data_IF_127924565584
#
_entry.id   IF_127924565584
#
_cell.length_a   1.000
_cell.length_b   1.000
_cell.length_c   1.000
_cell.angle_alpha   90.00
_cell.angle_beta   90.00
_cell.angle_gamma   90.00
#
_symmetry.space_group_name_H-M   'P 1'
#
loop_
_entity.id
_entity.type
_entity.pdbx_description
1 polymer ?
#
# COMPACT_ATOMS: atom_id res chain seq x y z
N UNK A 1 14.64 -9.90 3.07
CA UNK A 1 14.87 -8.92 3.91
C UNK A 1 15.37 -7.34 3.08
N UNK A 2 15.27 -6.67 3.50
CA UNK A 2 15.94 -5.41 3.06
C UNK A 2 17.29 -5.04 3.11
N UNK A 3 17.91 -4.69 1.92
CA UNK A 3 19.49 -4.37 1.95
C UNK A 3 19.77 -2.53 2.53
N UNK A 4 18.46 -2.08 2.44
CA UNK A 4 18.48 -0.74 2.60
C UNK A 4 18.76 0.14 3.53
N UNK A 5 19.18 -0.46 4.84
CA UNK A 5 19.64 0.15 6.04
C UNK A 5 18.82 0.57 7.01
N UNK A 6 17.16 0.01 6.62
CA UNK A 6 16.08 0.09 7.52
C UNK A 6 16.13 -0.63 9.08
N UNK A 7 17.10 -1.47 9.71
CA UNK A 7 16.99 -2.41 11.01
C UNK A 7 17.87 -1.01 11.39
N UNK A 8 19.04 -0.51 11.36
CA UNK A 8 19.93 0.31 11.55
C UNK A 8 19.01 1.82 11.90
N UNK A 9 18.57 2.34 10.77
CA UNK A 9 17.68 3.58 11.27
C UNK A 9 16.76 3.54 12.37
N UNK A 10 16.03 1.97 12.75
CA UNK A 10 14.98 2.00 13.23
C UNK A 10 15.48 1.22 14.91
N UNK A 11 16.99 1.04 15.31
CA UNK A 11 17.94 0.91 16.49
C UNK A 11 17.84 2.30 16.87
N UNK A 12 18.60 2.82 15.79
CA UNK A 12 19.06 4.69 16.17
C UNK A 12 17.67 5.59 16.62
N UNK A 13 16.64 5.20 16.13
CA UNK A 13 15.29 5.89 16.36
C UNK A 13 15.22 5.25 17.96
N UNK A 14 15.57 4.40 17.89
CA UNK A 14 14.86 3.84 19.74
C UNK A 14 15.37 4.10 20.39
N UNK A 15 16.52 4.54 20.18
CA UNK A 15 17.63 4.83 21.27
C UNK A 15 17.64 5.95 21.12
N UNK A 16 17.53 7.08 20.42
CA UNK A 16 17.53 8.65 20.51
C UNK A 16 16.13 8.53 21.34
N UNK A 17 15.06 8.46 20.33
CA UNK A 17 13.84 8.81 20.96
C UNK A 17 14.15 8.43 23.29
N UNK A 18 14.58 7.35 23.00
CA UNK A 18 14.78 6.84 24.59
C UNK A 18 15.50 7.79 25.79
N UNK A 19 16.78 8.75 24.66
CA UNK A 19 17.72 9.64 25.54
C UNK A 19 17.17 11.01 25.34
N UNK A 20 15.90 11.00 24.38
CA UNK A 20 15.06 12.59 24.72
C UNK A 20 13.72 12.09 25.78
N UNK A 21 14.05 11.10 26.22
CA UNK A 21 12.39 11.24 27.39
C UNK A 21 11.19 11.33 26.31
N UNK A 22 11.11 10.86 25.17
CA UNK A 22 9.68 11.08 24.48
C UNK A 22 9.15 9.72 24.60
N UNK A 23 7.69 9.79 24.93
CA UNK A 23 6.64 8.69 25.05
C UNK A 23 6.17 8.33 23.72
N UNK A 24 7.14 7.73 22.61
CA UNK A 24 6.63 7.51 21.29
C UNK A 24 6.70 5.97 20.48
N UNK A 25 5.55 5.82 20.31
CA UNK A 25 5.40 4.37 19.96
C UNK A 25 6.02 3.76 18.47
N UNK A 26 6.96 3.69 18.16
CA UNK A 26 7.36 2.88 17.11
C UNK A 26 7.07 1.84 15.99
N UNK A 27 5.95 2.11 15.46
CA UNK A 27 5.19 0.87 14.42
C UNK A 27 6.08 0.66 13.83
N UNK A 28 5.30 -0.33 12.95
CA UNK A 28 5.93 -1.09 11.48
C UNK A 28 5.72 -0.15 10.87
N UNK A 29 6.22 0.48 9.38
CA UNK A 29 5.80 0.70 7.98
C UNK A 29 5.32 -0.90 7.19
N UNK A 30 4.49 -0.79 6.25
CA UNK A 30 4.04 -2.15 5.32
C UNK A 30 4.11 -2.05 3.72
N UNK A 31 4.96 -2.89 3.70
CA UNK A 31 5.59 -2.56 2.38
C UNK A 31 5.57 -3.76 0.83
N UNK A 32 5.32 -3.12 -0.12
CA UNK A 32 5.58 -4.44 -1.16
C UNK A 32 7.10 -3.94 -2.03
N UNK A 33 7.84 -4.41 -1.54
CA UNK A 33 8.60 -4.06 -2.44
C UNK A 33 9.89 -4.92 -2.67
N UNK A 34 10.41 -5.27 -4.23
CA UNK A 34 11.56 -6.75 -4.39
C UNK A 34 12.80 -6.36 -3.55
N UNK A 35 13.04 -5.29 -3.24
CA UNK A 35 14.45 -5.09 -2.86
C UNK A 35 15.61 -4.18 -3.25
N UNK A 36 14.76 -3.82 -4.16
CA UNK A 36 15.55 -2.76 -5.62
C UNK A 36 14.95 -1.22 -5.27
N UNK A 37 14.70 -0.53 -3.94
CA UNK A 37 14.36 0.52 -3.89
C UNK A 37 15.39 1.98 -4.20
N UNK A 38 15.60 2.50 -4.81
CA UNK A 38 16.15 3.91 -5.00
C UNK A 38 15.93 5.16 -4.08
N UNK A 39 14.64 4.63 -3.59
CA UNK A 39 14.02 5.78 -2.91
C UNK A 39 14.10 5.48 -1.39
N UNK A 40 14.34 3.87 -0.99
CA UNK A 40 14.55 3.93 0.80
C UNK A 40 15.82 4.29 1.70
N UNK A 41 15.90 3.91 2.70
CA UNK A 41 14.86 3.89 3.73
C UNK A 41 13.93 5.14 4.05
N UNK A 42 12.62 4.44 4.26
CA UNK A 42 11.78 6.10 5.06
C UNK A 42 11.35 5.94 6.01
N UNK A 43 10.68 6.85 6.77
CA UNK A 43 10.14 7.32 8.14
C UNK A 43 8.74 7.72 7.40
N UNK A 44 7.35 7.26 7.93
CA UNK A 44 6.26 7.70 8.28
C UNK A 44 5.99 8.41 9.86
N UNK A 45 4.83 9.14 9.62
CA UNK A 45 4.75 10.76 10.70
C UNK A 45 3.31 10.42 10.63
N UNK A 46 2.63 9.44 10.87
CA UNK A 46 1.09 9.46 10.75
C UNK A 46 0.42 10.40 11.58
N UNK A 47 0.33 10.62 12.69
CA UNK A 47 0.08 12.05 12.89
C UNK A 47 0.29 13.25 12.23
N UNK A 48 0.99 13.57 11.53
CA UNK A 48 1.31 14.79 11.09
C UNK A 48 0.83 14.40 9.58
N UNK A 49 0.88 13.54 8.82
CA UNK A 49 0.05 12.97 7.61
C UNK A 49 1.17 13.23 6.62
N UNK A 50 2.52 12.92 6.94
CA UNK A 50 3.77 13.19 5.75
C UNK A 50 5.07 11.85 6.65
N UNK A 51 5.75 11.54 4.95
CA UNK A 51 6.75 10.30 5.25
C UNK A 51 7.97 10.90 4.85
N UNK A 52 9.05 10.75 5.53
CA UNK A 52 10.89 11.14 4.78
C UNK A 52 11.19 10.14 3.74
N UNK A 53 11.62 10.33 2.70
CA UNK A 53 12.57 9.26 1.95
C UNK A 53 13.92 9.46 2.15
N UNK A 54 14.78 8.17 1.77
CA UNK A 54 16.40 7.69 1.67
C UNK A 54 16.48 9.04 2.57
N UNK A 55 16.20 8.35 4.23
CA UNK A 55 16.21 8.67 5.26
C UNK A 55 17.49 7.49 5.86
N UNK A 56 18.94 8.09 6.26
CA UNK A 56 20.29 7.54 6.68
C UNK A 56 19.79 7.71 8.12
N UNK A 57 21.23 6.80 8.73
CA UNK A 57 21.51 6.72 10.27
C UNK A 57 21.65 8.07 10.74
N UNK A 58 22.31 8.99 9.95
CA UNK A 58 22.68 10.36 10.25
C UNK A 58 21.63 11.41 10.39
N UNK A 59 20.55 11.38 9.73
CA UNK A 59 19.89 12.00 9.94
C UNK A 59 18.77 11.93 11.09
N UNK A 60 18.52 11.26 11.76
CA UNK A 60 17.64 10.29 12.85
C UNK A 60 18.19 11.25 14.09
N UNK A 61 19.57 12.14 14.08
CA UNK A 61 19.56 13.40 15.56
C UNK A 61 18.67 14.33 14.92
N UNK A 62 18.47 14.72 13.57
CA UNK A 62 17.84 15.99 13.40
C UNK A 62 16.48 15.57 13.14
N UNK A 63 16.04 14.25 12.71
CA UNK A 63 14.79 13.82 12.63
C UNK A 63 14.31 14.04 14.33
N UNK A 64 14.95 13.20 15.13
CA UNK A 64 14.14 13.52 16.59
C UNK A 64 14.08 14.88 16.97
N UNK A 65 14.96 15.71 17.00
CA UNK A 65 15.34 17.09 17.86
C UNK A 65 14.65 17.75 16.56
N UNK A 66 14.57 17.87 15.38
CA UNK A 66 14.09 18.88 15.06
C UNK A 66 12.21 18.90 14.38
N UNK A 67 11.67 17.13 13.86
CA UNK A 67 11.07 16.96 13.59
C UNK A 67 9.72 16.36 15.05
N UNK A 68 10.28 15.52 15.68
CA UNK A 68 9.68 15.19 16.94
C UNK A 68 9.41 15.96 18.37
N UNK A 69 10.59 16.62 18.61
CA UNK A 69 10.54 17.36 19.33
C UNK A 69 10.26 19.04 19.02
N UNK A 70 10.94 19.52 18.12
CA UNK A 70 10.62 21.12 17.79
C UNK A 70 9.46 21.30 16.57
N UNK A 71 9.05 20.17 15.89
CA UNK A 71 8.08 20.55 15.04
C UNK A 71 8.35 20.97 14.12
N UNK A 72 9.40 20.96 13.54
CA UNK A 72 9.99 21.68 11.88
C UNK A 72 10.09 20.55 11.27
N UNK A 73 10.24 20.63 9.71
CA UNK A 73 10.11 19.69 8.77
C UNK A 73 11.93 20.12 8.27
N UNK A 74 12.24 18.83 8.03
CA UNK A 74 13.55 18.38 7.01
C UNK A 74 12.77 18.31 5.66
N UNK A 75 12.75 19.73 5.03
CA UNK A 75 12.23 19.54 3.73
C UNK A 75 13.64 18.91 2.40
N UNK A 76 14.53 18.39 2.98
CA UNK A 76 15.73 17.61 1.70
C UNK A 76 14.92 16.11 2.27
N UNK A 77 14.33 15.60 3.53
CA UNK A 77 14.18 13.99 3.18
C UNK A 77 12.28 13.94 3.47
N UNK A 78 11.43 15.14 3.39
CA UNK A 78 10.13 15.30 2.57
C UNK A 78 10.11 15.00 0.97
N UNK A 79 9.09 14.33 0.94
CA UNK A 79 8.77 13.66 -0.05
C UNK A 79 7.51 14.48 -0.39
N UNK A 80 7.61 15.65 -1.39
CA UNK A 80 6.29 15.89 -1.84
C UNK A 80 6.39 15.13 -3.28
N UNK A 81 5.04 15.35 -3.61
CA UNK A 81 4.60 14.48 -4.99
C UNK A 81 5.17 13.11 -5.54
N UNK A 82 4.69 11.94 -6.02
CA UNK A 82 5.55 10.47 -6.04
C UNK A 82 5.03 10.07 -7.36
N UNK A 83 4.01 10.01 -8.91
CA UNK A 83 3.09 11.14 -8.60
C UNK A 83 1.79 10.90 -8.70
N UNK A 84 0.42 11.72 -7.62
CA UNK A 84 -0.75 11.57 -7.91
C UNK A 84 -1.32 10.20 -7.03
N UNK A 85 -0.64 9.81 -5.36
CA UNK A 85 -1.51 9.34 -4.47
C UNK A 85 -2.34 10.43 -3.76
N UNK A 86 -3.22 10.83 -3.76
CA UNK A 86 -4.12 11.72 -2.37
C UNK A 86 -4.24 11.00 -1.40
N UNK A 87 -4.06 9.91 -1.21
CA UNK A 87 -4.11 9.33 0.40
C UNK A 87 -2.83 9.40 0.70
N UNK A 88 -2.58 10.43 1.82
CA UNK A 88 -1.04 10.76 2.67
C UNK A 88 -0.50 9.81 3.53
N UNK A 89 -1.04 8.60 3.62
CA UNK A 89 -1.25 7.30 4.45
C UNK A 89 -0.33 6.61 3.72
N UNK A 90 -0.24 6.39 2.04
CA UNK A 90 0.35 5.73 1.18
C UNK A 90 0.84 6.46 0.36
N UNK A 91 2.57 5.99 -0.07
CA UNK A 91 3.46 5.76 -0.63
C UNK A 91 3.06 5.03 -2.12
N UNK A 92 3.49 5.52 -3.33
CA UNK A 92 3.50 4.80 -4.71
C UNK A 92 4.53 5.48 -4.99
N UNK A 93 5.68 4.43 -6.12
CA UNK A 93 6.47 4.98 -7.12
C UNK A 93 5.99 4.35 -8.12
N UNK A 94 5.91 5.23 -9.47
CA UNK A 94 5.31 4.41 -10.61
C UNK A 94 6.47 4.11 -11.27
N UNK A 95 7.97 4.29 -10.92
CA UNK A 95 9.35 3.62 -11.33
C UNK A 95 9.67 2.14 -11.06
N UNK A 96 9.83 2.45 -9.85
CA UNK A 96 10.01 0.70 -9.25
C UNK A 96 8.95 -0.09 -9.02
N UNK A 97 8.01 0.63 -8.58
CA UNK A 97 6.72 -0.45 -8.46
C UNK A 97 6.46 -0.55 -6.86
N UNK A 98 7.32 0.07 -6.14
CA UNK A 98 7.22 0.07 -4.54
C UNK A 98 6.03 1.17 -3.94
N UNK A 99 5.18 0.14 -2.96
CA UNK A 99 4.29 0.81 -2.50
C UNK A 99 4.83 0.50 -1.43
N UNK A 100 4.60 1.44 -0.37
CA UNK A 100 4.55 1.73 1.20
C UNK A 100 3.33 2.31 1.75
N UNK A 101 3.45 2.04 3.02
CA UNK A 101 2.09 2.90 3.53
C UNK A 101 2.55 3.01 5.06
N UNK A 102 1.95 4.17 6.02
CA UNK A 102 2.44 5.32 7.10
C UNK A 102 2.10 3.94 8.20
N UNK A 103 1.29 2.50 8.54
CA UNK A 103 1.25 1.44 8.99
C UNK A 103 0.81 0.75 8.65
N UNK A 104 1.23 -1.04 9.30
CA UNK A 104 1.04 -1.99 9.65
C UNK A 104 -0.44 -2.59 9.05
N UNK A 105 -1.23 -1.49 9.50
CA UNK A 105 -2.74 -1.98 10.17
C UNK A 105 -3.75 -1.62 8.83
N UNK A 106 -3.22 -0.74 7.77
CA UNK A 106 -3.55 -0.82 6.17
C UNK A 106 -3.87 -1.70 5.39
N UNK A 107 -5.17 -1.88 5.19
CA UNK A 107 -5.55 -3.28 4.22
C UNK A 107 -4.73 -2.77 2.45
N UNK A 108 -3.53 -4.10 2.34
CA UNK A 108 -3.20 -3.50 1.05
C UNK A 108 -4.43 -4.57 0.13
N UNK A 109 -5.51 -4.98 0.26
CA UNK A 109 -6.57 -5.42 -0.40
C UNK A 109 -7.12 -4.39 -1.42
N UNK A 110 -8.03 -3.26 -0.23
CA UNK A 110 -7.87 -1.93 0.11
C UNK A 110 -7.46 -0.90 -0.73
N UNK A 111 -6.00 -0.68 -0.47
CA UNK A 111 -5.30 0.04 -1.30
C UNK A 111 -4.97 -0.59 -2.65
N UNK A 112 -5.27 -1.56 -3.80
CA UNK A 112 -5.27 -1.97 -4.13
C UNK A 112 -6.28 -1.75 -5.06
N UNK A 113 -7.71 -1.73 -4.31
CA UNK A 113 -9.11 -1.41 -4.94
C UNK A 113 -8.91 0.39 -4.85
N UNK A 114 -8.33 1.36 -4.09
CA UNK A 114 -8.29 2.58 -4.32
C UNK A 114 -7.40 2.84 -5.16
N UNK A 115 -6.11 2.35 -6.08
CA UNK A 115 -5.59 2.53 -7.17
C UNK A 115 -6.18 2.42 -8.31
N UNK A 116 -7.41 0.93 -8.17
CA UNK A 116 -8.00 0.96 -9.49
C UNK A 116 -9.14 1.54 -9.78
N UNK A 117 -9.98 2.43 -8.19
CA UNK A 117 -10.75 3.19 -8.74
C UNK A 117 -10.49 4.92 -9.24
N UNK A 118 -9.24 5.01 -9.36
CA UNK A 118 -8.77 6.22 -9.62
C UNK A 118 -8.32 5.94 -11.49
N UNK A 119 -7.92 4.74 -11.96
CA UNK A 119 -7.62 5.10 -13.18
C UNK A 119 -8.42 4.07 -13.81
N UNK A 120 -9.33 3.50 -13.95
CA UNK A 120 -10.33 3.27 -14.50
C UNK A 120 -10.58 4.09 -15.10
N UNK A 121 -11.13 5.61 -14.93
CA UNK A 121 -11.51 6.07 -15.85
C UNK A 121 -10.86 7.27 -16.24
N UNK A 122 -9.77 7.23 -16.37
CA UNK A 122 -8.62 7.73 -16.92
C UNK A 122 -8.35 7.06 -18.40
N UNK A 123 -8.40 5.58 -18.53
CA UNK A 123 -8.10 4.91 -19.65
C UNK A 123 -8.63 5.40 -20.82
N UNK A 124 -7.61 6.10 -21.65
CA UNK A 124 -7.70 6.25 -22.99
C UNK A 124 -8.78 5.13 -23.95
N UNK A 125 -8.76 4.07 -23.47
CA UNK A 125 -9.67 3.03 -24.04
C UNK A 125 -9.37 2.09 -25.57
N UNK A 126 -8.07 3.11 -26.23
CA UNK A 126 -7.47 2.19 -27.29
C UNK A 126 -6.81 0.99 -27.22
N UNK A 127 -6.38 0.46 -26.59
CA UNK A 127 -6.02 -1.11 -26.35
C UNK A 127 -6.89 -2.09 -25.55
N UNK A 128 -7.12 -3.08 -26.40
CA UNK A 128 -8.26 -3.96 -25.58
C UNK A 128 -7.87 -4.29 -24.21
N UNK A 129 -6.28 -4.69 -23.70
CA UNK A 129 -5.57 -4.99 -22.32
C UNK A 129 -6.22 -3.55 -21.64
N UNK A 130 -5.74 -3.15 -21.87
CA UNK A 130 -6.46 -1.62 -21.48
C UNK A 130 -7.40 -1.52 -20.70
N UNK A 131 -8.54 -1.27 -21.79
CA UNK A 131 -9.63 -0.85 -22.12
C UNK A 131 -10.82 -2.17 -21.23
N UNK A 132 -10.72 -3.29 -21.46
CA UNK A 132 -11.59 -4.11 -20.89
C UNK A 132 -10.86 -4.89 -19.45
N UNK A 133 -9.11 -4.72 -19.53
CA UNK A 133 -8.49 -5.63 -18.03
C UNK A 133 -8.87 -4.51 -17.11
N UNK A 134 -8.76 -2.94 -17.42
CA UNK A 134 -9.47 -2.31 -15.82
C UNK A 134 -10.47 -2.82 -15.47
N UNK A 135 -11.13 -2.67 -15.97
CA UNK A 135 -12.78 -2.87 -15.53
C UNK A 135 -12.80 -4.14 -14.77
N UNK A 136 -12.44 -5.35 -15.46
CA UNK A 136 -12.23 -6.75 -14.90
C UNK A 136 -11.57 -6.78 -14.13
N UNK A 137 -10.54 -6.31 -13.95
CA UNK A 137 -9.48 -6.15 -12.37
C UNK A 137 -10.45 -5.47 -11.12
N UNK A 138 -10.82 -3.96 -11.81
CA UNK A 138 -12.35 -3.51 -10.91
C UNK A 138 -12.68 -4.42 -10.48
N UNK A 139 -13.35 -4.94 -11.21
CA UNK A 139 -15.00 -5.93 -10.93
C UNK A 139 -14.05 -7.08 -9.80
N UNK A 140 -13.42 -7.66 -10.37
CA UNK A 140 -12.84 -8.87 -9.45
C UNK A 140 -12.57 -8.49 -7.86
N UNK A 141 -11.62 -7.19 -7.82
CA UNK A 141 -11.38 -6.25 -6.72
C UNK A 141 -12.59 -5.78 -5.79
N UNK A 142 -13.47 -5.44 -6.45
CA UNK A 142 -15.20 -5.45 -5.40
C UNK A 142 -15.45 -6.54 -4.86
N UNK A 143 -15.44 -7.51 -5.75
CA UNK A 143 -16.04 -8.86 -5.53
C UNK A 143 -15.09 -9.24 -3.83
N UNK A 144 -14.04 -8.69 -4.33
CA UNK A 144 -12.90 -9.37 -3.07
C UNK A 144 -13.30 -8.80 -2.10
N UNK A 145 -13.38 -7.35 -1.98
CA UNK A 145 -13.71 -6.39 -0.69
C UNK A 145 -15.04 -6.55 -0.27
N UNK A 146 -15.97 -7.05 -1.39
CA UNK A 146 -17.30 -7.33 -0.99
C UNK A 146 -17.67 -8.21 -0.20
N UNK A 147 -16.81 -9.32 -0.14
CA UNK A 147 -16.86 -10.85 0.60
C UNK A 147 -17.72 -11.81 -0.40
N UNK A 148 -17.24 -11.34 -1.48
CA UNK A 148 -17.99 -12.20 -2.95
C UNK A 148 -16.91 -12.54 -3.83
N UNK A 149 -15.83 -12.25 -3.18
CA UNK A 149 -14.43 -12.86 -4.32
C UNK A 149 -14.68 -14.17 -4.11
N UNK A 150 -13.51 -15.02 -4.66
CA UNK A 150 -13.23 -16.51 -5.35
C UNK A 150 -11.86 -16.35 -5.85
N UNK A 151 -11.21 -17.77 -5.58
CA UNK A 151 -10.00 -18.06 -5.91
C UNK A 151 -9.71 -17.51 -7.66
N UNK A 152 -10.40 -17.64 -8.82
CA UNK A 152 -10.92 -17.15 -10.06
C UNK A 152 -10.50 -16.08 -9.97
N UNK A 153 -10.80 -14.93 -8.96
CA UNK A 153 -10.76 -13.58 -9.34
C UNK A 153 -9.36 -12.91 -8.80
N UNK A 154 -8.80 -13.70 -8.01
CA UNK A 154 -7.10 -13.83 -7.64
C UNK A 154 -6.03 -14.39 -8.82
N UNK A 155 -6.55 -15.34 -9.79
CA UNK A 155 -6.00 -15.29 -10.72
C UNK A 155 -6.04 -14.18 -12.02
N UNK A 156 -7.32 -14.44 -12.06
CA UNK A 156 -7.72 -13.03 -13.46
C UNK A 156 -6.98 -11.92 -13.22
N UNK A 157 -6.94 -11.06 -12.06
CA UNK A 157 -6.48 -10.26 -11.75
C UNK A 157 -4.54 -10.48 -12.39
N UNK A 158 -4.09 -11.26 -11.52
CA UNK A 158 -2.54 -11.78 -11.73
C UNK A 158 -2.78 -11.80 -13.15
N UNK A 159 -3.04 -12.76 -14.06
CA UNK A 159 -3.11 -12.57 -15.52
C UNK A 159 -3.50 -10.98 -16.47
N UNK A 160 -4.27 -10.49 -15.70
CA UNK A 160 -4.53 -8.88 -16.59
C UNK A 160 -3.64 -8.15 -16.12
N UNK A 161 -2.91 -8.15 -15.10
CA UNK A 161 -1.54 -7.00 -14.64
C UNK A 161 -0.83 -7.89 -15.49
N UNK A 162 -0.20 -9.15 -15.52
CA UNK A 162 0.90 -9.38 -16.18
C UNK A 162 0.59 -9.11 -18.23
N UNK A 163 -0.60 -9.46 -18.45
CA UNK A 163 -1.41 -8.80 -19.72
C UNK A 163 -0.89 -7.09 -19.71
N UNK A 164 -1.24 -6.45 -18.90
CA UNK A 164 -1.31 -4.81 -19.61
C UNK A 164 0.09 -4.51 -19.10
N UNK A 165 1.29 -5.08 -18.46
CA UNK A 165 2.46 -5.12 -18.28
C UNK A 165 3.03 -5.25 -18.86
N UNK A 166 3.33 -6.34 -19.92
CA UNK A 166 3.65 -6.78 -20.95
C UNK A 166 3.72 -6.54 -22.48
N UNK A 167 2.11 -6.01 -22.85
CA UNK A 167 1.92 -5.58 -24.10
C UNK A 167 1.17 -4.39 -24.27
N UNK A 168 1.42 -3.31 -23.55
CA UNK A 168 0.72 -2.34 -23.53
C UNK A 168 0.63 -1.34 -24.96
N UNK A 169 0.21 -0.31 -25.27
CA UNK A 169 -0.01 0.19 -26.55
C UNK A 169 0.56 1.70 -25.69
N UNK A 170 0.69 1.71 -24.85
CA UNK A 170 1.25 3.70 -23.95
C UNK A 170 1.69 2.67 -22.60
N UNK A 171 2.18 3.67 -21.66
CA UNK A 171 2.81 3.13 -20.10
C UNK A 171 2.07 3.48 -19.33
N UNK A 172 0.37 3.65 -19.75
CA UNK A 172 -0.51 4.14 -18.71
C UNK A 172 -0.97 2.78 -17.94
N UNK A 173 -0.84 1.54 -18.97
CA UNK A 173 -1.67 0.20 -18.65
C UNK A 173 -0.22 -0.21 -17.59
N UNK A 174 1.02 -0.26 -18.18
CA UNK A 174 1.87 -0.71 -17.14
C UNK A 174 1.93 0.07 -16.25
N UNK A 175 1.85 0.94 -16.08
CA UNK A 175 2.29 1.55 -14.81
C UNK A 175 0.50 1.85 -13.99
N UNK A 176 -0.31 1.80 -14.69
CA UNK A 176 -1.48 0.89 -13.47
C UNK A 176 -1.65 -0.24 -12.95
N UNK A 177 -1.11 -1.27 -13.66
CA UNK A 177 -1.26 -2.31 -13.52
C UNK A 177 -0.32 -2.82 -12.24
N UNK A 178 1.01 -1.97 -12.04
CA UNK A 178 2.29 -2.09 -11.44
C UNK A 178 2.12 -2.63 -9.82
N UNK A 179 1.37 -1.66 -9.13
CA UNK A 179 0.73 -1.55 -7.86
C UNK A 179 -0.22 -2.38 -7.41
N UNK A 180 -0.92 -2.77 -8.41
CA UNK A 180 -2.47 -3.86 -8.12
C UNK A 180 -1.36 -5.45 -8.25
N UNK A 181 -0.43 -5.38 -9.40
CA UNK A 181 0.42 -6.81 -8.86
C UNK A 181 1.55 -6.99 -8.09
N UNK A 182 2.02 -6.06 -7.67
CA UNK A 182 2.58 -5.45 -6.36
C UNK A 182 2.47 -6.08 -5.22
N UNK A 183 1.08 -5.49 -4.80
CA UNK A 183 -0.17 -5.83 -3.70
C UNK A 183 -0.31 -7.46 -3.68
N UNK A 184 -0.90 -7.75 -4.99
CA UNK A 184 -1.33 -9.14 -5.02
C UNK A 184 0.16 -10.42 -4.52
N UNK A 185 1.38 -10.08 -4.79
CA UNK A 185 2.34 -11.03 -4.93
C UNK A 185 2.72 -10.34 -3.19
N UNK A 186 3.05 -9.79 -2.45
CA UNK A 186 3.65 -9.71 -1.60
C UNK A 186 2.94 -9.70 -0.46
N UNK A 187 1.59 -9.23 -0.66
CA UNK A 187 0.67 -9.56 0.06
C UNK A 187 -0.24 -10.39 -0.08
N UNK A 188 -0.16 -11.46 -0.35
CA UNK A 188 -1.30 -12.35 -1.96
C UNK A 188 -1.97 -13.01 0.26
N UNK A 189 -1.27 -13.06 1.57
CA UNK A 189 -2.12 -13.78 2.94
C UNK A 189 -3.06 -12.70 2.88
N UNK A 190 -3.21 -11.20 2.38
CA UNK A 190 -4.67 -10.60 2.49
C UNK A 190 -5.33 -10.95 1.68
N UNK A 191 -5.12 -11.19 0.43
CA UNK A 191 -6.10 -11.17 -0.34
C UNK A 191 -6.77 -13.08 0.09
N UNK A 192 -6.07 -13.68 0.17
CA UNK A 192 -6.47 -15.23 0.89
C UNK A 192 -7.60 -14.82 1.85
N UNK A 193 -7.30 -13.87 2.75
CA UNK A 193 -7.69 -13.53 4.07
C UNK A 193 -9.31 -13.23 3.40
N UNK A 194 -9.12 -12.77 2.52
CA UNK A 194 -11.14 -11.85 1.96
C UNK A 194 -11.27 -13.22 1.30
N UNK A 195 -10.69 -13.61 0.86
CA UNK A 195 -11.17 -15.17 -0.41
C UNK A 195 -11.74 -15.82 0.16
N UNK A 196 -10.81 -16.61 1.44
CA UNK A 196 -11.40 -17.94 2.70
C UNK A 196 -12.05 -17.90 3.48
N UNK A 197 -11.48 -16.53 4.22
CA UNK A 197 -11.92 -16.69 5.45
C UNK A 197 -13.18 -15.64 5.40
N UNK A 198 -13.31 -14.59 4.22
CA UNK A 198 -13.84 -13.47 4.56
C UNK A 198 -13.87 -12.61 5.50
N UNK A 199 -12.32 -12.34 5.57
CA UNK A 199 -11.96 -11.16 6.84
C UNK A 199 -10.95 -10.40 6.38
N UNK A 200 -11.29 -8.97 7.04
CA UNK A 200 -10.30 -8.02 6.52
C UNK A 200 -9.44 -7.97 7.58
N UNK A 201 -8.13 -8.87 7.74
CA UNK A 201 -7.28 -8.40 8.24
C UNK A 201 -7.24 -7.37 9.84
N UNK A 202 -7.24 -5.84 8.88
CA UNK A 202 -6.84 -4.61 9.37
C UNK A 202 -8.51 -4.24 9.63
N UNK A 203 -9.53 -4.77 9.30
CA UNK A 203 -11.14 -4.39 9.73
C UNK A 203 -11.41 -3.12 8.93
N UNK A 204 -10.46 -2.50 7.98
CA UNK A 204 -11.05 -1.46 6.54
C UNK A 204 -12.13 -2.07 6.13
N UNK A 205 -12.36 -2.94 5.08
CA UNK A 205 -13.09 -2.92 4.66
C UNK A 205 -14.44 -3.25 5.08
N UNK A 206 -15.30 -2.25 4.79
CA UNK A 206 -16.74 -1.67 5.72
C UNK A 206 -17.92 -2.76 5.20
N UNK A 207 -17.49 -2.82 3.15
CA UNK A 207 -18.79 -4.13 2.95
C UNK A 207 -18.71 -5.67 3.48
N UNK A 208 -16.98 -5.86 3.73
CA UNK A 208 -16.77 -7.10 4.00
C UNK A 208 -17.22 -7.67 5.61
N UNK A 209 -17.49 -6.36 6.09
CA UNK A 209 -17.63 -6.05 7.75
C UNK A 209 -18.68 -6.16 7.64
N UNK A 210 -19.86 -5.93 6.90
CA UNK A 210 -20.81 -6.01 6.76
C UNK A 210 -21.49 -7.71 6.49
N UNK A 211 -20.87 -8.04 5.30
CA UNK A 211 -20.91 -8.89 4.68
C UNK A 211 -21.56 -10.24 6.27
N UNK A 212 -19.87 -10.17 6.94
CA UNK A 212 -20.02 -11.30 7.90
C UNK A 212 -20.77 -11.18 9.07
N UNK A 213 -21.28 -9.95 8.96
CA UNK A 213 -22.45 -9.50 10.64
C UNK A 213 -23.95 -10.39 9.77
N UNK A 214 -24.24 -9.76 8.63
CA UNK A 214 -25.31 -10.60 7.78
C UNK A 214 -25.18 -12.22 8.14
N UNK A 215 -23.96 -12.95 7.63
CA UNK A 215 -23.72 -13.97 8.13
C UNK A 215 -23.91 -14.68 9.32
N UNK A 216 -23.16 -13.98 10.17
CA UNK A 216 -23.31 -14.39 11.60
C UNK A 216 -24.86 -14.28 12.05
N UNK A 217 -25.62 -13.17 11.57
CA UNK A 217 -27.26 -13.19 11.98
C UNK A 217 -27.41 -14.61 11.12
N UNK A 218 -27.56 -14.70 10.40
CA UNK A 218 -28.38 -16.13 9.65
C UNK A 218 -28.16 -17.51 9.89
N UNK A 219 -26.53 -17.54 10.73
CA UNK A 219 -26.13 -18.61 11.36
C UNK A 219 -26.87 -19.03 12.70
N UNK A 220 -27.33 -17.43 13.55
CA UNK A 220 -28.22 -17.35 14.86
C UNK A 220 -29.44 -18.03 14.20
N UNK A 221 -30.25 -17.78 13.23
CA UNK A 221 -31.18 -18.24 12.53
C UNK A 221 -31.26 -19.70 12.42
N UNK A 222 -31.47 -20.14 11.78
CA UNK A 222 -30.55 -21.92 11.98
C UNK A 222 -30.50 -22.48 12.96
#
# INVERSE_FOLDING_TARGET
>A
GCSCGCEEIRGALREEIAEAGLDIKLGGAKVGCGGFCDAGPFIGFPQKGFFYLRARPEHVHDIVHETLIKGRILFELLSVDSERTYRSDVYYDKHSGLIATIHDQICMVEVAKYFLDFEENVSCGKCVPCRLGMKRMHESMQRIVTGKGTEGDLIQIRELCNAMIAIPHCEFAMTSSKPVLSAVTHFEDEFRAHIDQKICPAGVCKDLLEYQKKQATRRKKK
#
